data_IF_390069053597
#
_entry.id   IF_390069053597
#
_cell.length_a   1.000
_cell.length_b   1.000
_cell.length_c   1.000
_cell.angle_alpha   90.00
_cell.angle_beta   90.00
_cell.angle_gamma   90.00
#
_symmetry.space_group_name_H-M   'P 1'
#
loop_
_entity.id
_entity.type
_entity.pdbx_description
1 polymer ?
#
# COMPACT_ATOMS: atom_id res chain seq x y z
N UNK A 1 15.01 40.52 -63.66
CA UNK A 1 14.28 41.88 -63.40
C UNK A 1 13.24 41.22 -62.55
N UNK A 2 12.99 41.79 -61.16
CA UNK A 2 14.18 42.68 -60.18
C UNK A 2 13.57 42.25 -59.03
N UNK A 3 14.55 42.58 -58.27
CA UNK A 3 15.04 42.20 -56.74
C UNK A 3 14.17 43.50 -55.81
N UNK A 4 13.48 43.38 -54.94
CA UNK A 4 13.12 44.04 -53.82
C UNK A 4 12.48 43.46 -52.39
N UNK A 5 13.83 42.83 -51.78
CA UNK A 5 14.21 43.30 -50.52
C UNK A 5 13.06 43.86 -49.75
N UNK A 6 12.47 43.31 -48.41
CA UNK A 6 13.02 43.51 -47.03
C UNK A 6 12.03 42.70 -45.84
N UNK A 7 12.78 42.26 -44.95
CA UNK A 7 12.51 42.06 -43.53
C UNK A 7 11.57 41.84 -42.90
N UNK A 8 11.48 40.78 -42.11
CA UNK A 8 10.95 40.38 -40.69
C UNK A 8 11.00 38.94 -40.09
N UNK A 9 12.51 38.96 -39.40
CA UNK A 9 12.92 38.45 -38.34
C UNK A 9 12.29 37.33 -37.73
N UNK A 10 12.74 36.29 -37.33
CA UNK A 10 12.52 35.13 -36.81
C UNK A 10 11.54 35.28 -35.62
N UNK A 11 10.86 33.83 -35.08
CA UNK A 11 10.96 33.32 -34.10
C UNK A 11 10.71 31.89 -34.01
N UNK A 12 11.88 31.07 -33.14
CA UNK A 12 12.09 29.71 -32.86
C UNK A 12 10.74 29.88 -32.03
N UNK A 13 9.78 28.79 -32.58
CA UNK A 13 8.85 28.16 -31.54
C UNK A 13 9.79 27.11 -30.34
N UNK A 14 10.09 27.25 -29.35
CA UNK A 14 10.29 26.33 -28.11
C UNK A 14 9.51 26.06 -28.07
N UNK A 15 9.60 24.49 -28.00
CA UNK A 15 8.86 23.18 -27.25
C UNK A 15 8.87 23.88 -25.65
N UNK A 16 7.93 24.30 -25.59
CA UNK A 16 7.64 24.51 -23.90
C UNK A 16 7.21 23.31 -23.14
N UNK A 17 7.92 22.07 -22.81
CA UNK A 17 7.08 21.38 -21.87
C UNK A 17 6.65 22.10 -20.46
N UNK A 18 5.44 22.62 -21.08
CA UNK A 18 4.48 23.60 -19.98
C UNK A 18 4.16 21.78 -19.14
N UNK A 19 4.01 22.07 -17.63
CA UNK A 19 3.91 20.67 -16.83
C UNK A 19 2.01 20.93 -16.59
N UNK A 20 1.34 19.97 -16.79
CA UNK A 20 0.17 19.90 -16.76
C UNK A 20 -0.23 19.81 -15.38
N UNK A 21 0.32 20.99 -14.45
CA UNK A 21 0.03 21.12 -13.25
C UNK A 21 -1.64 21.58 -12.98
N UNK A 22 -2.35 20.71 -13.50
CA UNK A 22 -4.17 20.78 -13.08
C UNK A 22 -4.32 21.17 -11.52
N UNK A 23 -4.42 22.58 -11.57
CA UNK A 23 -4.80 23.83 -10.85
C UNK A 23 -6.22 23.79 -11.01
N UNK A 24 -6.91 22.93 -10.42
CA UNK A 24 -8.80 23.13 -10.54
C UNK A 24 -8.73 24.06 -9.25
N UNK A 25 -10.07 25.03 -9.68
CA UNK A 25 -10.34 25.67 -8.69
C UNK A 25 -11.63 25.36 -8.07
N UNK A 26 -11.86 25.10 -7.06
CA UNK A 26 -12.79 24.81 -5.73
C UNK A 26 -12.37 24.50 -4.96
N UNK A 27 -12.88 25.40 -3.68
CA UNK A 27 -12.51 25.48 -2.46
C UNK A 27 -13.72 24.61 -2.02
N UNK A 28 -13.25 23.37 -1.46
CA UNK A 28 -13.47 22.44 -0.48
C UNK A 28 -13.60 20.88 -1.02
N UNK A 29 -11.90 20.44 -1.94
CA UNK A 29 -11.55 19.42 -1.73
C UNK A 29 -10.77 18.63 -0.51
N UNK A 30 -12.10 18.02 0.70
CA UNK A 30 -10.92 16.89 1.25
C UNK A 30 -10.81 16.01 0.10
N UNK A 31 -9.37 15.90 -0.46
CA UNK A 31 -8.60 14.85 -1.29
C UNK A 31 -7.72 16.28 -2.24
N UNK A 32 -7.26 16.98 -1.57
CA UNK A 32 -6.25 17.77 -2.48
C UNK A 32 -4.90 17.12 -2.29
N UNK A 33 -4.33 16.88 -3.10
CA UNK A 33 -2.68 16.35 -2.79
C UNK A 33 -2.06 17.48 -1.91
N UNK A 34 -1.35 17.21 -0.68
CA UNK A 34 -0.09 17.67 0.33
C UNK A 34 1.17 17.79 -0.12
N UNK A 35 1.58 18.61 -0.85
CA UNK A 35 3.12 18.77 -1.34
C UNK A 35 3.94 18.43 -0.22
N UNK A 36 3.31 18.86 1.28
CA UNK A 36 4.59 19.11 2.37
C UNK A 36 4.25 17.30 3.10
N UNK A 37 3.45 16.72 1.94
CA UNK A 37 3.22 14.87 2.60
C UNK A 37 3.71 14.28 1.84
N UNK A 38 4.23 12.64 1.57
CA UNK A 38 4.67 11.64 1.15
C UNK A 38 3.53 11.16 0.18
N UNK A 39 3.58 10.45 -0.76
CA UNK A 39 2.59 10.10 -1.62
C UNK A 39 2.04 8.93 -0.82
N UNK A 40 2.65 8.45 0.05
CA UNK A 40 1.89 7.31 0.93
C UNK A 40 0.77 7.74 1.82
N UNK A 41 1.71 9.19 2.63
CA UNK A 41 0.19 9.56 3.32
C UNK A 41 -0.85 10.44 2.90
N UNK A 42 -0.51 10.91 1.73
CA UNK A 42 -1.90 11.60 0.58
C UNK A 42 -3.03 10.47 0.32
N UNK A 43 -2.31 9.01 0.43
CA UNK A 43 -2.84 7.91 -0.32
C UNK A 43 -4.06 7.53 1.00
N UNK A 44 -3.13 7.18 2.36
CA UNK A 44 -3.77 6.49 3.56
C UNK A 44 -4.63 8.28 3.40
N UNK A 45 -3.92 9.29 3.38
CA UNK A 45 -5.13 10.39 4.65
C UNK A 45 -6.31 10.34 3.40
N UNK A 46 -6.48 9.65 2.01
CA UNK A 46 -7.48 9.75 0.99
C UNK A 46 -8.61 9.10 1.42
N UNK A 47 -7.31 7.64 1.68
CA UNK A 47 -8.08 6.40 2.20
C UNK A 47 -8.60 5.95 3.27
N UNK A 48 -8.73 7.76 4.14
CA UNK A 48 -9.46 7.61 5.56
C UNK A 48 -8.49 7.46 6.37
N UNK A 49 -7.77 7.11 6.69
CA UNK A 49 -6.12 6.81 7.68
C UNK A 49 -6.16 8.44 8.38
N UNK A 50 -6.63 9.30 8.57
CA UNK A 50 -6.54 10.61 9.10
C UNK A 50 -5.80 11.11 9.92
N UNK A 51 -5.68 9.90 11.15
CA UNK A 51 -5.44 10.91 12.83
C UNK A 51 -3.84 9.75 12.91
N UNK A 52 -3.79 8.54 12.17
CA UNK A 52 -2.50 8.02 12.93
C UNK A 52 -1.52 7.48 11.96
N UNK A 53 -1.23 8.50 11.09
CA UNK A 53 -0.13 8.34 9.66
C UNK A 53 0.54 9.57 9.85
N UNK A 54 2.05 9.56 10.00
CA UNK A 54 2.71 10.58 10.34
C UNK A 54 3.76 10.52 9.00
N UNK A 55 4.10 11.58 8.27
CA UNK A 55 5.79 11.27 7.86
C UNK A 55 6.86 11.59 8.38
N UNK A 56 8.04 10.74 8.77
CA UNK A 56 8.99 11.03 9.23
C UNK A 56 9.91 11.87 8.42
N UNK A 57 10.90 12.78 9.13
CA UNK A 57 11.54 13.57 8.22
C UNK A 57 12.96 13.30 8.55
N UNK A 58 14.12 12.64 7.52
CA UNK A 58 15.18 12.03 7.24
C UNK A 58 15.89 13.48 7.76
N UNK A 59 17.08 12.63 8.37
CA UNK A 59 18.38 13.80 8.69
C UNK A 59 18.76 14.89 7.26
N UNK A 60 19.36 16.02 7.10
CA UNK A 60 19.45 16.68 6.40
C UNK A 60 20.67 16.22 5.23
N UNK A 61 21.60 15.02 5.99
CA UNK A 61 22.29 14.73 5.09
C UNK A 61 21.68 13.35 3.98
N UNK A 62 20.81 12.84 4.23
CA UNK A 62 19.81 11.67 3.40
C UNK A 62 19.97 12.02 2.32
N UNK A 63 19.68 13.65 1.96
CA UNK A 63 19.22 14.14 0.71
C UNK A 63 20.53 14.50 0.03
N UNK A 64 20.38 14.19 -1.35
CA UNK A 64 21.33 15.23 -2.16
C UNK A 64 21.24 16.82 -2.46
N UNK A 65 22.07 17.58 -3.10
CA UNK A 65 21.82 19.21 -2.86
C UNK A 65 20.84 19.40 -3.59
N UNK A 66 20.38 18.61 -5.08
CA UNK A 66 19.26 18.59 -5.61
C UNK A 66 17.80 18.08 -4.78
N UNK A 67 17.72 17.77 -3.82
CA UNK A 67 16.60 17.15 -3.10
C UNK A 67 16.34 16.16 -3.12
N UNK A 68 16.96 14.86 -3.93
CA UNK A 68 16.99 13.57 -4.03
C UNK A 68 16.91 12.89 -3.38
N UNK A 69 16.26 11.89 -2.36
CA UNK A 69 16.95 10.87 -1.57
C UNK A 69 17.97 10.10 -2.06
N UNK A 70 19.26 10.32 -1.34
CA UNK A 70 20.02 9.09 -1.46
C UNK A 70 19.89 8.24 -1.42
N UNK A 71 19.88 6.75 -2.16
CA UNK A 71 19.75 5.27 -1.79
C UNK A 71 20.82 4.69 -0.87
N UNK A 72 21.91 5.48 -0.88
CA UNK A 72 23.25 4.80 -0.34
C UNK A 72 23.67 5.04 1.18
N UNK A 73 22.55 6.30 1.46
CA UNK A 73 22.51 6.87 2.60
C UNK A 73 21.33 6.53 3.61
N UNK A 74 20.64 5.79 3.04
CA UNK A 74 19.52 4.56 3.58
C UNK A 74 20.14 3.44 4.18
N UNK A 75 21.49 3.14 4.27
CA UNK A 75 21.89 2.25 5.25
C UNK A 75 21.78 0.98 4.74
N UNK A 76 21.91 0.96 3.58
CA UNK A 76 21.26 -0.34 2.61
C UNK A 76 19.89 -0.73 2.89
N UNK A 77 18.86 -0.11 3.72
CA UNK A 77 17.55 -0.92 3.42
C UNK A 77 16.99 -1.26 1.64
N UNK A 78 17.05 -2.04 1.76
CA UNK A 78 16.34 -3.04 0.94
C UNK A 78 15.36 -3.35 1.53
N UNK A 79 14.32 -2.63 1.14
CA UNK A 79 12.42 -3.69 1.47
C UNK A 79 13.30 -4.77 0.28
N UNK A 80 12.75 -6.16 0.22
CA UNK A 80 12.60 -7.09 -0.27
C UNK A 80 11.85 -6.83 -1.76
N UNK A 81 11.28 -5.88 -1.87
CA UNK A 81 10.64 -5.34 -3.16
C UNK A 81 11.88 -4.26 -4.20
N UNK A 82 12.71 -3.62 -2.75
CA UNK A 82 13.32 -2.66 -4.05
C UNK A 82 15.07 -3.51 -4.38
N UNK A 83 15.42 -4.91 -3.06
CA UNK A 83 16.27 -6.16 -3.75
C UNK A 83 16.04 -7.03 -4.74
N UNK A 84 17.48 -5.97 -6.13
CA UNK A 84 17.51 -7.13 -7.16
C UNK A 84 16.59 -8.23 -7.63
N UNK A 85 16.01 -8.64 -8.24
CA UNK A 85 15.90 -9.69 -8.95
C UNK A 85 15.08 -11.05 -8.20
N UNK A 86 14.13 -11.66 -8.51
CA UNK A 86 14.30 -12.77 -7.76
C UNK A 86 14.23 -13.95 -7.09
N UNK A 87 14.80 -13.10 -5.74
CA UNK A 87 15.24 -14.06 -4.59
C UNK A 87 14.67 -14.02 -3.19
N UNK A 88 14.13 -14.46 -2.56
CA UNK A 88 13.36 -13.97 -1.45
C UNK A 88 14.54 -14.16 -0.29
N UNK A 89 14.87 -12.89 -0.02
CA UNK A 89 15.58 -12.81 1.29
C UNK A 89 15.41 -11.30 2.24
N UNK A 90 15.52 -11.38 3.96
CA UNK A 90 14.53 -10.50 4.14
C UNK A 90 15.17 -9.31 4.45
N UNK A 91 14.95 -7.80 5.19
CA UNK A 91 15.59 -6.59 5.23
C UNK A 91 16.75 -7.03 5.58
N UNK A 92 18.08 -6.65 5.03
CA UNK A 92 19.31 -6.57 5.63
C UNK A 92 19.61 -4.81 5.72
N UNK A 93 18.97 -4.59 6.96
CA UNK A 93 19.27 -3.32 7.46
C UNK A 93 20.62 -3.39 8.04
N UNK A 94 21.68 -2.39 7.35
CA UNK A 94 22.73 -2.68 8.34
C UNK A 94 22.55 -0.75 9.32
N UNK A 95 22.77 -1.04 10.25
CA UNK A 95 21.88 0.30 11.23
C UNK A 95 23.57 1.45 11.11
N UNK A 96 23.59 1.73 10.48
CA UNK A 96 24.66 2.87 10.06
C UNK A 96 24.46 4.11 9.32
N UNK A 97 23.84 5.06 9.76
CA UNK A 97 23.91 6.40 9.36
C UNK A 97 22.28 7.32 10.29
N UNK A 98 21.87 7.64 9.20
CA UNK A 98 20.73 9.16 9.10
C UNK A 98 19.33 8.19 8.88
N UNK A 99 19.30 6.49 8.64
CA UNK A 99 18.28 5.66 8.50
C UNK A 99 17.92 5.12 9.86
N UNK A 100 19.21 5.25 10.75
CA UNK A 100 19.11 5.01 12.48
C UNK A 100 18.02 5.39 12.81
N UNK A 101 17.97 6.72 13.29
CA UNK A 101 17.05 8.41 13.63
C UNK A 101 15.62 7.62 12.90
N UNK A 102 16.08 7.49 11.78
CA UNK A 102 14.14 6.91 11.00
C UNK A 102 13.16 5.83 11.60
N UNK A 103 14.34 4.75 11.93
CA UNK A 103 13.27 4.06 12.88
C UNK A 103 12.70 4.32 14.36
N UNK A 104 13.73 4.61 15.07
CA UNK A 104 13.11 5.75 16.19
C UNK A 104 11.83 6.39 15.94
N UNK A 105 11.47 6.99 15.20
CA UNK A 105 10.35 7.70 15.19
C UNK A 105 9.32 6.95 14.99
N UNK A 106 8.99 6.06 14.65
CA UNK A 106 7.76 4.67 14.75
C UNK A 106 8.12 3.82 15.89
N UNK A 107 9.25 3.41 16.33
CA UNK A 107 9.52 2.32 17.66
C UNK A 107 9.70 2.96 18.71
N UNK A 108 9.08 4.66 18.79
CA UNK A 108 8.93 5.25 20.05
C UNK A 108 7.29 4.89 20.39
N UNK A 109 7.22 4.36 21.83
CA UNK A 109 5.44 4.44 21.85
C UNK A 109 4.92 5.82 22.22
N UNK A 110 3.59 5.54 21.28
CA UNK A 110 3.45 7.11 21.21
C UNK A 110 3.43 7.78 19.83
N UNK A 111 4.68 7.35 18.78
CA UNK A 111 4.39 7.93 17.36
C UNK A 111 2.84 6.80 16.49
N UNK A 112 2.03 7.80 16.58
CA UNK A 112 0.75 7.68 16.24
C UNK A 112 0.61 6.66 14.73
N UNK A 113 0.59 5.68 14.68
CA UNK A 113 0.54 4.48 13.82
C UNK A 113 -0.75 3.78 13.85
N UNK A 114 -1.34 3.35 12.99
CA UNK A 114 -2.51 2.54 12.74
C UNK A 114 -1.72 1.22 13.01
N UNK A 115 -2.19 0.21 14.42
CA UNK A 115 -1.59 -1.04 14.61
C UNK A 115 -2.08 -2.14 14.12
N UNK A 116 -2.78 -2.13 12.90
CA UNK A 116 -3.33 -3.25 12.34
C UNK A 116 -3.04 -3.05 10.55
N UNK A 117 -2.91 -3.61 9.92
CA UNK A 117 -2.88 -3.55 8.49
C UNK A 117 -3.93 -3.62 8.10
N UNK A 118 -4.24 -2.73 6.91
CA UNK A 118 -5.61 -1.72 6.41
C UNK A 118 -5.57 -2.03 4.76
N UNK A 119 -6.58 -2.60 4.34
CA UNK A 119 -6.85 -2.06 2.96
C UNK A 119 -8.12 -1.52 2.55
N UNK A 120 -7.75 -0.33 1.90
CA UNK A 120 -8.66 0.27 0.89
C UNK A 120 -8.24 0.11 -0.86
N UNK A 121 -9.70 1.21 -1.03
CA UNK A 121 -9.74 0.70 -2.77
C UNK A 121 -10.70 1.90 -3.15
N UNK A 122 -10.12 2.35 -4.41
CA UNK A 122 -11.06 3.11 -5.38
C UNK A 122 -11.55 2.22 -6.59
N UNK A 123 -12.68 1.19 -6.44
CA UNK A 123 -12.69 0.61 -7.52
C UNK A 123 -13.44 1.57 -8.47
N UNK A 124 -13.04 1.27 -9.79
CA UNK A 124 -13.69 2.01 -11.10
C UNK A 124 -15.36 1.24 -11.02
N UNK A 125 -16.02 2.66 -11.19
CA UNK A 125 -17.60 2.67 -10.92
C UNK A 125 -18.11 2.01 -11.94
N UNK A 126 -17.48 1.53 -13.37
CA UNK A 126 -18.28 0.41 -14.22
C UNK A 126 -17.96 -1.03 -13.44
N UNK A 127 -17.06 -1.61 -12.60
CA UNK A 127 -16.90 -2.74 -12.52
C UNK A 127 -17.98 -3.36 -11.73
N UNK A 128 -19.19 -2.76 -11.22
CA UNK A 128 -19.98 -2.96 -10.77
C UNK A 128 -21.51 -2.07 -10.66
N UNK A 129 -22.32 -3.00 -11.13
CA UNK A 129 -23.66 -2.28 -11.25
C UNK A 129 -24.38 -1.54 -9.96
N UNK A 130 -24.01 -1.69 -8.92
CA UNK A 130 -23.92 -1.68 -7.44
C UNK A 130 -23.62 -1.80 -6.62
N UNK A 131 -23.65 -1.30 -5.19
CA UNK A 131 -22.55 -1.64 -4.04
C UNK A 131 -22.54 -2.83 -3.46
N UNK A 132 -23.26 -4.28 -4.11
CA UNK A 132 -23.20 -5.08 -3.49
C UNK A 132 -22.67 -5.95 -4.13
N UNK A 133 -22.89 -5.82 -5.63
CA UNK A 133 -22.01 -6.19 -6.63
C UNK A 133 -20.43 -5.77 -6.68
N UNK A 134 -20.15 -3.98 -6.20
CA UNK A 134 -18.80 -3.86 -5.94
C UNK A 134 -18.10 -4.44 -4.49
N UNK A 135 -18.79 -4.66 -3.42
CA UNK A 135 -18.21 -5.42 -2.63
C UNK A 135 -18.04 -6.90 -2.90
N UNK A 136 -18.70 -7.62 -3.48
CA UNK A 136 -18.39 -9.03 -4.12
C UNK A 136 -17.10 -9.23 -4.71
N UNK A 137 -16.89 -8.10 -6.10
CA UNK A 137 -15.85 -8.33 -7.05
C UNK A 137 -14.54 -7.60 -5.84
N UNK A 138 -14.71 -6.86 -5.00
CA UNK A 138 -13.17 -7.00 -4.76
C UNK A 138 -12.92 -7.90 -3.59
N UNK A 139 -14.01 -8.71 -2.88
CA UNK A 139 -14.04 -9.65 -2.11
C UNK A 139 -13.49 -11.01 -2.89
N UNK A 140 -14.51 -11.28 -4.13
CA UNK A 140 -13.57 -12.20 -5.17
C UNK A 140 -12.40 -11.99 -5.53
N UNK A 141 -11.75 -10.69 -5.83
CA UNK A 141 -10.47 -10.47 -6.19
C UNK A 141 -9.22 -11.02 -4.92
N UNK A 142 -9.27 -10.07 -3.76
CA UNK A 142 -9.11 -10.57 -2.82
C UNK A 142 -8.57 -11.85 -2.45
N UNK A 143 -10.00 -12.98 -2.48
CA UNK A 143 -10.02 -14.21 -2.24
C UNK A 143 -9.05 -14.91 -3.36
N UNK A 144 -9.35 -14.97 -4.46
CA UNK A 144 -8.60 -15.49 -5.35
C UNK A 144 -7.35 -15.35 -5.71
N UNK A 145 -6.81 -14.11 -5.14
CA UNK A 145 -5.75 -13.89 -5.94
C UNK A 145 -4.62 -14.15 -3.88
N UNK A 146 -5.58 -14.09 -2.96
CA UNK A 146 -5.06 -14.55 -1.76
C UNK A 146 -4.74 -15.92 -1.65
N UNK A 147 -5.66 -16.97 -2.11
CA UNK A 147 -5.38 -18.23 -2.57
C UNK A 147 -4.51 -18.51 -3.28
N UNK A 148 -4.09 -18.13 -4.37
CA UNK A 148 -3.29 -18.53 -5.33
C UNK A 148 -1.54 -18.05 -4.78
N UNK A 149 -1.92 -17.58 -4.04
CA UNK A 149 -0.30 -16.89 -3.93
C UNK A 149 0.01 -18.37 -1.98
N UNK A 150 -0.87 -18.33 -1.58
CA UNK A 150 -0.74 -19.14 -0.43
C UNK A 150 -0.35 -20.22 -1.30
N UNK A 151 -0.96 -21.10 -2.38
CA UNK A 151 -0.69 -22.05 -3.14
C UNK A 151 0.70 -22.19 -4.18
N UNK A 152 1.20 -20.88 -3.97
CA UNK A 152 2.63 -20.84 -4.46
C UNK A 152 3.87 -21.04 -4.09
N UNK A 153 3.48 -20.41 -2.42
CA UNK A 153 3.88 -20.73 -1.41
C UNK A 153 3.48 -21.71 -0.57
N UNK A 154 2.91 -23.24 -1.41
CA UNK A 154 3.21 -24.11 -0.93
C UNK A 154 2.08 -24.30 0.17
N UNK A 155 1.22 -23.55 0.16
CA UNK A 155 -0.03 -24.01 1.50
C UNK A 155 -0.70 -24.36 0.28
N UNK A 156 -1.60 -25.69 0.83
CA UNK A 156 -3.16 -25.79 1.30
C UNK A 156 -3.98 -25.56 1.92
N UNK A 157 -4.94 -24.79 1.41
CA UNK A 157 -6.08 -24.39 2.13
C UNK A 157 -7.35 -25.28 1.90
N UNK A 158 -8.45 -25.19 2.95
CA UNK A 158 -9.63 -25.86 3.37
C UNK A 158 -10.22 -24.48 3.82
N UNK A 159 -11.88 -24.28 3.20
CA UNK A 159 -12.62 -23.29 3.59
C UNK A 159 -13.07 -23.44 4.42
N UNK A 160 -13.53 -22.62 6.23
CA UNK A 160 -14.29 -22.75 7.14
C UNK A 160 -15.81 -22.61 6.68
N UNK A 161 -16.32 -23.69 6.90
CA UNK A 161 -18.13 -23.53 6.34
C UNK A 161 -18.94 -22.24 7.36
N UNK A 162 -18.58 -22.40 8.79
CA UNK A 162 -18.80 -21.60 9.23
C UNK A 162 -18.57 -20.37 9.29
N UNK A 163 -18.60 -19.10 8.57
CA UNK A 163 -17.90 -17.71 8.62
C UNK A 163 -18.36 -17.17 10.08
N UNK A 164 -16.81 -17.23 10.57
CA UNK A 164 -16.31 -16.55 11.99
C UNK A 164 -16.88 -15.16 11.97
N UNK A 165 -17.89 -14.66 13.13
CA UNK A 165 -18.43 -13.24 13.50
C UNK A 165 -17.48 -12.85 14.56
N UNK A 166 -17.22 -11.25 14.03
CA UNK A 166 -16.25 -10.86 15.37
C UNK A 166 -16.86 -9.70 14.87
N UNK A 167 -17.43 -8.69 16.33
CA UNK A 167 -17.94 -7.62 16.46
C UNK A 167 -18.96 -6.90 15.17
N UNK A 168 -20.41 -8.39 15.04
CA UNK A 168 -21.22 -8.45 14.02
C UNK A 168 -20.52 -8.69 12.82
N UNK A 169 -19.56 -8.69 12.40
CA UNK A 169 -18.95 -8.78 11.01
C UNK A 169 -18.77 -10.42 10.58
N UNK A 170 -19.39 -10.74 9.50
CA UNK A 170 -18.94 -12.43 8.80
C UNK A 170 -17.20 -12.31 8.02
N UNK A 171 -16.69 -12.82 8.26
CA UNK A 171 -15.74 -13.23 8.17
C UNK A 171 -15.70 -14.36 7.14
N UNK A 172 -15.55 -14.32 6.25
CA UNK A 172 -14.77 -15.68 5.06
C UNK A 172 -13.44 -15.98 5.89
N UNK A 173 -13.30 -17.34 5.86
CA UNK A 173 -11.98 -17.95 6.27
C UNK A 173 -11.39 -18.90 5.34
N UNK A 174 -10.31 -19.62 5.85
CA UNK A 174 -9.51 -20.59 5.02
C UNK A 174 -8.65 -21.09 6.19
N UNK A 175 -8.87 -22.52 6.68
CA UNK A 175 -7.72 -23.25 7.41
C UNK A 175 -6.47 -23.09 6.32
N UNK A 176 -5.20 -23.11 6.99
CA UNK A 176 -4.12 -23.40 6.28
C UNK A 176 -3.32 -24.31 6.51
N UNK A 177 -2.11 -25.49 5.41
CA UNK A 177 -1.04 -26.32 6.13
C UNK A 177 -0.05 -26.20 4.90
N UNK A 178 0.90 -26.61 5.49
CA UNK A 178 1.95 -26.54 4.72
C UNK A 178 3.08 -27.92 4.98
N UNK A 179 3.31 -28.92 4.18
CA UNK A 179 4.14 -30.19 4.73
C UNK A 179 5.26 -29.58 5.06
N UNK A 180 5.82 -30.30 6.39
CA UNK A 180 6.91 -29.58 7.31
C UNK A 180 6.97 -28.71 8.19
N UNK A 181 6.27 -27.64 8.09
CA UNK A 181 5.78 -26.47 8.70
C UNK A 181 5.10 -26.84 9.89
N UNK A 182 4.54 -25.93 10.57
CA UNK A 182 3.72 -25.26 11.91
C UNK A 182 2.15 -25.89 11.61
N UNK A 183 2.25 -25.03 10.33
CA UNK A 183 0.74 -24.89 9.91
C UNK A 183 0.49 -26.00 9.35
N UNK A 184 -0.82 -26.51 10.81
CA UNK A 184 -1.33 -27.68 10.04
C UNK A 184 -3.16 -28.32 10.00
N UNK A 185 -4.17 -28.15 9.55
CA UNK A 185 -5.46 -28.70 9.41
C UNK A 185 -5.49 -28.99 10.47
N UNK A 186 -5.14 -29.89 11.22
CA UNK A 186 -5.48 -31.25 12.66
C UNK A 186 -5.38 -30.28 13.28
N UNK A 187 -4.57 -29.03 13.49
CA UNK A 187 -4.22 -27.89 14.85
C UNK A 187 -4.53 -26.54 14.72
N UNK A 188 -5.52 -26.39 13.36
CA UNK A 188 -6.37 -25.01 12.91
C UNK A 188 -5.97 -23.98 13.31
N UNK A 189 -4.32 -24.21 13.53
CA UNK A 189 -3.60 -23.00 14.00
C UNK A 189 -2.88 -21.83 12.69
N UNK A 190 -3.40 -21.92 11.93
CA UNK A 190 -3.12 -20.78 11.03
C UNK A 190 -4.22 -20.93 10.37
N UNK A 191 -4.85 -19.90 9.72
CA UNK A 191 -6.06 -19.02 9.34
C UNK A 191 -5.87 -17.95 8.62
N UNK A 192 -6.36 -18.00 7.16
CA UNK A 192 -6.39 -16.57 6.42
C UNK A 192 -8.34 -16.07 7.00
N UNK A 193 -7.96 -14.50 7.32
CA UNK A 193 -9.28 -14.47 7.53
C UNK A 193 -9.95 -13.29 6.31
N UNK A 194 -10.74 -12.96 5.69
CA UNK A 194 -11.33 -12.13 5.02
C UNK A 194 -12.50 -11.37 5.10
N UNK A 195 -12.71 -9.85 5.47
CA UNK A 195 -14.14 -9.50 4.80
C UNK A 195 -14.09 -7.93 4.28
N UNK A 196 -15.14 -7.98 3.34
CA UNK A 196 -14.95 -6.62 2.94
C UNK A 196 -16.84 -5.79 2.91
N UNK A 197 -16.56 -4.75 3.51
CA UNK A 197 -17.71 -3.70 3.72
C UNK A 197 -18.45 -3.40 2.27
N UNK A 198 -19.63 -3.11 2.66
CA UNK A 198 -20.37 -2.29 1.75
C UNK A 198 -19.63 -1.24 1.10
N UNK A 199 -19.22 -0.84 0.11
CA UNK A 199 -18.61 0.26 -0.41
C UNK A 199 -19.81 1.30 -0.46
N UNK A 200 -19.21 2.87 -0.62
CA UNK A 200 -19.78 3.76 -1.01
C UNK A 200 -19.27 4.46 -2.63
N UNK A 201 -20.76 5.07 -3.51
CA UNK A 201 -19.94 5.52 -4.44
C UNK A 201 -19.44 6.73 -4.21
N UNK A 202 -18.41 7.86 -5.11
CA UNK A 202 -17.79 8.90 -5.39
C UNK A 202 -17.72 9.15 -6.52
N UNK A 203 -18.07 10.53 -6.85
CA UNK A 203 -17.74 10.92 -7.95
C UNK A 203 -16.37 10.79 -8.73
N UNK A 204 -15.73 11.32 -7.47
CA UNK A 204 -14.08 11.26 -8.03
C UNK A 204 -13.29 10.48 -7.21
N UNK A 205 -12.22 9.82 -7.72
CA UNK A 205 -11.32 8.99 -6.89
C UNK A 205 -9.87 10.04 -6.63
N UNK A 206 -9.05 9.87 -5.81
CA UNK A 206 -7.79 11.38 -5.70
C UNK A 206 -7.26 11.23 -6.65
N UNK A 207 -6.97 12.52 -7.30
CA UNK A 207 -5.68 12.72 -8.44
C UNK A 207 -4.48 12.06 -8.57
N UNK A 208 -4.35 11.69 -7.54
CA UNK A 208 -2.94 11.13 -7.30
C UNK A 208 -2.90 9.75 -6.95
N UNK A 209 -4.32 9.23 -6.74
CA UNK A 209 -4.01 7.69 -7.14
C UNK A 209 -3.42 7.62 -8.03
N UNK A 210 -3.40 5.95 -8.26
CA UNK A 210 -3.02 5.06 -9.45
C UNK A 210 -3.34 5.60 -10.72
N UNK A 211 -2.34 5.85 -11.70
CA UNK A 211 -3.21 6.61 -13.12
C UNK A 211 -4.31 6.36 -13.15
N UNK A 212 -4.66 4.77 -13.56
CA UNK A 212 -5.46 4.00 -14.35
C UNK A 212 -7.28 4.63 -12.83
N UNK A 213 -6.63 5.17 -12.27
CA UNK A 213 -8.20 6.00 -11.29
C UNK A 213 -8.11 7.29 -10.96
N UNK A 214 -7.25 8.12 -10.97
CA UNK A 214 -6.73 9.50 -11.26
C UNK A 214 -8.09 9.86 -11.24
N UNK A 215 -8.99 10.76 -10.85
CA UNK A 215 -10.02 11.49 -10.78
C UNK A 215 -11.39 10.85 -11.17
N UNK A 216 -11.21 9.33 -11.68
CA UNK A 216 -12.49 8.88 -11.89
C UNK A 216 -13.27 8.59 -10.97
N UNK A 217 -14.68 8.25 -11.35
CA UNK A 217 -15.59 7.69 -10.75
C UNK A 217 -15.53 6.52 -9.97
N UNK A 218 -15.81 6.35 -8.73
CA UNK A 218 -15.61 4.73 -8.02
C UNK A 218 -16.28 4.37 -7.03
N UNK A 219 -16.38 3.44 -6.96
CA UNK A 219 -16.80 2.72 -5.83
C UNK A 219 -15.91 3.05 -4.02
N UNK A 220 -15.90 3.81 -3.56
CA UNK A 220 -14.78 3.92 -2.15
C UNK A 220 -15.29 2.73 -1.27
N UNK A 221 -13.84 1.58 -0.92
CA UNK A 221 -13.54 1.04 0.30
C UNK A 221 -12.51 2.05 0.82
N UNK A 222 -13.40 2.00 2.10
CA UNK A 222 -12.27 3.17 3.62
C UNK A 222 -11.92 2.36 4.19
N UNK A 223 -10.79 3.20 4.56
CA UNK A 223 -9.70 2.42 5.73
C UNK A 223 -10.19 3.10 6.88
N UNK A 224 -11.45 4.10 7.15
CA UNK A 224 -11.42 5.36 8.37
C UNK A 224 -12.06 4.43 9.60
N UNK A 225 -12.96 3.27 9.23
CA UNK A 225 -13.81 3.13 10.74
C UNK A 225 -12.76 1.74 10.73
N UNK A 226 -13.00 1.94 12.09
CA UNK A 226 -12.07 0.64 12.91
C UNK A 226 -12.63 -0.49 12.74
N UNK A 227 -13.93 -0.70 12.98
CA UNK A 227 -15.03 -1.53 12.62
C UNK A 227 -15.92 -1.81 11.70
N UNK A 228 -15.57 -1.28 10.24
CA UNK A 228 -15.75 -1.12 9.46
C UNK A 228 -14.96 -0.72 8.19
N UNK A 229 -13.61 -1.73 8.16
CA UNK A 229 -13.30 -1.54 6.73
C UNK A 229 -12.62 -2.82 5.94
N UNK A 230 -12.02 -3.27 4.79
CA UNK A 230 -11.94 -4.30 3.89
C UNK A 230 -10.69 -4.88 4.96
N UNK A 231 -10.53 -6.22 5.39
CA UNK A 231 -9.58 -6.75 6.21
C UNK A 231 -9.24 -7.85 5.75
N UNK A 232 -7.85 -8.17 5.86
CA UNK A 232 -7.62 -9.28 4.84
C UNK A 232 -6.32 -9.74 6.05
N UNK A 233 -6.02 -10.85 6.49
CA UNK A 233 -5.14 -11.23 7.39
C UNK A 233 -4.90 -12.49 7.62
N UNK A 234 -3.71 -13.06 7.91
CA UNK A 234 -3.24 -14.57 8.34
C UNK A 234 -2.88 -14.19 9.51
N UNK A 235 -3.54 -15.63 10.30
CA UNK A 235 -3.17 -15.70 12.07
C UNK A 235 -2.66 -16.88 11.98
N UNK A 236 -1.19 -16.87 12.53
CA UNK A 236 -0.80 -18.07 12.82
C UNK A 236 -1.11 -18.36 14.48
N UNK A 237 -0.78 -19.35 15.01
CA UNK A 237 -0.74 -19.74 16.53
C UNK A 237 0.39 -19.30 16.97
N UNK A 238 0.08 -18.81 18.62
CA UNK A 238 1.49 -18.52 19.13
C UNK A 238 3.11 -19.41 18.75
N UNK A 239 3.76 -18.97 19.17
CA UNK A 239 4.88 -19.26 18.39
C UNK A 239 5.17 -19.69 16.60
N UNK A 240 4.43 -19.44 16.03
CA UNK A 240 4.23 -20.11 14.48
C UNK A 240 4.73 -18.48 13.69
N UNK A 241 5.65 -19.05 12.85
CA UNK A 241 5.79 -18.04 12.29
C UNK A 241 6.55 -18.81 10.41
N UNK A 242 5.20 -19.50 9.95
CA UNK A 242 5.78 -20.50 8.41
C UNK A 242 5.25 -19.24 7.25
N UNK A 243 4.68 -18.16 7.65
CA UNK A 243 4.18 -17.18 6.68
C UNK A 243 4.95 -16.30 6.68
N UNK A 244 5.60 -15.96 5.40
CA UNK A 244 6.35 -14.39 5.18
C UNK A 244 5.00 -13.67 4.99
N UNK A 245 4.54 -12.84 6.01
CA UNK A 245 3.21 -11.98 5.28
C UNK A 245 3.80 -10.54 4.37
N UNK A 246 4.92 -10.64 4.78
CA UNK A 246 6.07 -9.33 3.53
C UNK A 246 5.50 -9.56 2.15
N UNK A 247 6.42 -11.00 1.73
CA UNK A 247 6.22 -11.54 1.01
C UNK A 247 4.52 -11.71 0.41
N UNK A 248 4.03 -12.39 0.87
CA UNK A 248 2.29 -12.49 0.68
C UNK A 248 1.65 -11.10 0.22
N UNK A 249 1.63 -9.92 1.02
CA UNK A 249 0.93 -8.58 0.49
C UNK A 249 1.52 -8.01 -0.63
N UNK A 250 2.82 -8.53 -0.45
CA UNK A 250 3.48 -7.85 -1.82
C UNK A 250 3.33 -7.96 -2.74
N UNK A 251 3.29 -9.53 -2.77
CA UNK A 251 2.33 -10.46 -4.42
C UNK A 251 0.89 -9.95 -4.26
N UNK A 252 0.83 -10.18 -3.14
CA UNK A 252 -1.14 -9.36 -3.60
C UNK A 252 -0.87 -8.26 -3.94
N UNK A 253 -0.49 -7.12 -3.74
CA UNK A 253 -0.73 -5.79 -4.13
C UNK A 253 -0.16 -6.13 -5.81
N UNK A 254 0.77 -7.03 -5.95
CA UNK A 254 1.62 -7.14 -7.30
C UNK A 254 0.23 -7.32 -7.95
N UNK A 255 -0.46 -8.48 -7.75
CA UNK A 255 -1.43 -9.35 -8.71
C UNK A 255 -2.30 -8.42 -8.57
N UNK A 256 -3.03 -7.54 -7.82
CA UNK A 256 -4.09 -7.16 -7.60
C UNK A 256 -4.54 -5.78 -8.77
N UNK A 257 -5.01 -5.31 -9.09
CA UNK A 257 -5.43 -3.57 -9.39
C UNK A 257 -4.54 -2.56 -8.93
N UNK A 258 -4.33 -1.62 -9.50
CA UNK A 258 -3.64 -0.28 -8.97
C UNK A 258 -4.79 0.40 -7.99
N UNK A 259 -5.67 -0.11 -8.29
CA UNK A 259 -6.69 1.02 -7.58
C UNK A 259 -7.42 0.17 -5.77
N UNK A 260 -6.41 -0.90 -5.73
CA UNK A 260 -6.33 -1.69 -4.02
C UNK A 260 -5.03 -1.57 -3.33
N UNK A 261 -5.14 -0.52 -2.52
CA UNK A 261 -3.44 -0.37 -1.44
C UNK A 261 -3.61 -0.81 -0.60
N UNK A 262 -2.48 -1.46 0.48
CA UNK A 262 -2.10 -2.06 1.43
C UNK A 262 -1.35 -1.58 2.04
N UNK A 263 -2.00 -0.67 3.64
CA UNK A 263 -1.24 -0.36 4.82
C UNK A 263 -0.44 -1.68 5.40
N UNK A 264 0.27 -1.33 5.66
CA UNK A 264 1.08 -2.82 6.41
C UNK A 264 1.77 -1.84 7.56
N UNK A 265 1.27 -1.95 8.86
CA UNK A 265 1.09 -1.55 10.00
C UNK A 265 3.01 -1.99 10.57
N UNK A 266 3.57 -1.20 11.51
CA UNK A 266 4.76 -1.26 12.09
C UNK A 266 4.53 -2.87 12.93
N UNK A 267 5.73 -3.85 12.53
CA UNK A 267 5.39 -4.63 14.11
C UNK A 267 4.58 -5.90 13.39
N UNK A 268 3.71 -5.67 12.64
CA UNK A 268 2.68 -6.61 12.22
C UNK A 268 3.05 -7.45 11.42
N UNK A 269 4.04 -7.36 10.32
CA UNK A 269 4.33 -8.13 9.42
C UNK A 269 6.09 -8.98 9.43
N UNK A 270 5.59 -10.13 9.62
CA UNK A 270 7.01 -10.96 9.61
C UNK A 270 7.72 -10.61 7.89
N UNK A 271 9.18 -11.14 8.54
CA UNK A 271 10.11 -11.08 7.32
C UNK A 271 10.37 -12.56 7.00
N UNK A 272 9.93 -13.90 7.85
CA UNK A 272 9.90 -15.18 7.74
C UNK A 272 11.41 -15.80 7.79
N UNK A 273 12.70 -15.13 7.93
CA UNK A 273 13.66 -15.84 8.18
C UNK A 273 14.40 -15.77 9.80
N UNK A 274 14.33 -14.51 10.42
CA UNK A 274 14.84 -14.45 11.83
C UNK A 274 13.64 -13.60 13.13
N UNK A 275 12.53 -13.85 12.88
CA UNK A 275 11.60 -13.54 13.82
C UNK A 275 11.86 -11.96 14.03
N UNK A 276 12.09 -11.29 12.73
CA UNK A 276 12.48 -9.47 12.59
C UNK A 276 11.16 -9.27 11.71
N UNK A 277 10.33 -8.23 12.80
CA UNK A 277 9.27 -7.44 11.95
C UNK A 277 9.73 -6.23 11.26
N UNK A 278 8.74 -5.97 10.31
CA UNK A 278 8.67 -4.69 9.93
C UNK A 278 8.84 -3.83 10.52
N UNK A 279 9.69 -2.79 11.28
CA UNK A 279 9.88 -1.52 12.66
C UNK A 279 9.41 -0.33 12.24
N UNK A 280 8.60 -0.42 10.59
CA UNK A 280 7.72 1.07 10.19
C UNK A 280 6.83 0.10 9.50
N UNK A 281 5.53 1.47 9.09
CA UNK A 281 4.76 1.12 8.17
C UNK A 281 4.99 1.93 6.89
N UNK A 282 4.35 1.21 5.91
CA UNK A 282 4.94 1.31 4.58
C UNK A 282 3.25 1.04 3.47
N UNK A 283 3.02 1.92 2.43
CA UNK A 283 1.57 1.37 1.43
C UNK A 283 2.12 0.84 0.29
N UNK A 284 1.71 -0.52 -0.11
CA UNK A 284 1.30 -1.09 -1.21
C UNK A 284 0.80 -0.38 -2.13
N UNK A 285 1.50 0.13 -3.63
CA UNK A 285 0.55 0.35 -4.62
C UNK A 285 1.27 -0.93 -5.52
N UNK A 286 0.40 -1.42 -6.11
CA UNK A 286 0.78 -2.51 -6.90
C UNK A 286 2.53 -3.23 -6.74
N UNK A 287 2.18 -3.35 -6.09
CA UNK A 287 3.17 -4.38 -5.16
C UNK A 287 4.82 -3.48 -4.99
N UNK A 288 4.66 -2.32 -5.46
CA UNK A 288 5.74 -1.43 -5.08
C UNK A 288 5.16 -0.65 -3.65
N UNK A 289 6.58 -0.76 -2.72
CA UNK A 289 6.07 0.25 -1.64
C UNK A 289 6.38 1.46 -1.63
N UNK A 290 5.43 2.44 -0.59
CA UNK A 290 5.53 3.93 -0.65
C UNK A 290 6.03 3.94 0.63
N UNK A 291 6.58 4.48 1.04
CA UNK A 291 7.40 4.90 2.07
C UNK A 291 7.10 6.49 3.23
N UNK A 292 6.85 6.69 3.94
CA UNK A 292 6.25 7.87 4.57
C UNK A 292 7.29 8.37 5.23
N UNK A 293 8.00 9.20 4.18
CA UNK A 293 9.29 10.13 4.44
C UNK A 293 8.79 11.20 3.71
N UNK A 294 9.33 12.62 4.58
CA UNK A 294 8.57 13.90 4.04
C UNK A 294 9.17 13.76 2.90
N UNK A 295 9.00 14.58 1.64
CA UNK A 295 9.44 15.21 1.05
C UNK A 295 10.28 16.52 1.01
N UNK A 296 11.77 16.46 0.53
CA UNK A 296 12.59 17.62 0.39
C UNK A 296 11.89 18.50 -0.40
N UNK A 297 11.97 19.69 -0.26
CA UNK A 297 11.75 21.00 -0.63
C UNK A 297 12.18 21.51 -1.93
#
# INVERSE_FOLDING_TARGET
MDMIFRNLLGAAAALLIAGCALNMPGKNHKGAYNEKWSKAKNLTYAGGMRKQVHDQQLPAGAYSKEGKLEDYKLGNVSHPAYGSASGVVGVNVRPYGAFEHFYWGWTVPGASHYDHNRVFAWMPIAMAKDEIEARETLEIMLTRSALNILNDMNYKYKPVKTPYQHNGLAFKQWYLEQTGANCSFARMNCVLSLYVPVPKPIDRAPPFSYFSMAGEPSWYFSAMNDDSFPRLSITEGEGLESISENVFYQKLSARLPGWVYFYLAPSEVGIGEDNKTIVYPYLLEKGKPLLFIRPNK
#
